data_IF_628662162211
#
_entry.id   IF_628662162211
#
_cell.length_a   1.000
_cell.length_b   1.000
_cell.length_c   1.000
_cell.angle_alpha   90.00
_cell.angle_beta   90.00
_cell.angle_gamma   90.00
#
_symmetry.space_group_name_H-M   'P 1'
#
loop_
_entity.id
_entity.type
_entity.pdbx_description
1 polymer ?
#
# COMPACT_ATOMS: atom_id res chain seq x y z
N UNK A 1 -27.00 4.09 2.38
CA UNK A 1 -26.15 3.40 3.92
C UNK A 1 -24.66 3.99 3.79
N UNK A 2 -24.21 4.28 4.71
CA UNK A 2 -22.78 5.62 4.45
C UNK A 2 -21.91 4.81 4.66
N UNK A 3 -21.09 5.01 3.80
CA UNK A 3 -19.24 4.27 3.63
C UNK A 3 -18.62 5.18 4.91
N UNK A 4 -18.42 3.91 5.74
CA UNK A 4 -17.49 4.00 6.55
C UNK A 4 -15.82 4.41 6.27
N UNK A 5 -15.20 5.38 5.90
CA UNK A 5 -14.18 5.64 5.90
C UNK A 5 -13.45 6.41 6.82
N UNK A 6 -12.29 5.21 7.23
CA UNK A 6 -11.28 5.82 8.27
C UNK A 6 -9.86 6.15 7.40
N UNK A 7 -9.81 7.39 6.93
CA UNK A 7 -8.68 8.23 6.04
C UNK A 7 -8.64 9.27 6.98
N UNK A 8 -7.17 9.94 7.23
CA UNK A 8 -6.48 11.17 7.13
C UNK A 8 -7.12 12.25 6.24
N UNK A 9 -6.98 13.36 6.60
CA UNK A 9 -7.20 14.48 5.70
C UNK A 9 -6.46 14.31 4.16
N UNK A 10 -5.23 14.15 4.19
CA UNK A 10 -4.69 14.28 2.85
C UNK A 10 -3.24 13.14 3.18
N UNK A 11 -2.89 12.61 2.31
CA UNK A 11 -2.12 10.93 2.36
C UNK A 11 -0.90 11.81 1.79
N UNK A 12 0.31 11.51 2.65
CA UNK A 12 1.58 11.88 2.36
C UNK A 12 2.36 10.46 1.69
N UNK A 13 2.68 10.04 0.37
CA UNK A 13 3.32 9.25 -0.09
C UNK A 13 4.96 9.16 -0.58
N UNK A 14 5.60 8.29 -0.08
CA UNK A 14 6.88 8.47 -0.57
C UNK A 14 7.60 7.09 -0.84
N UNK A 15 8.10 6.74 -1.81
CA UNK A 15 8.85 5.74 -2.43
C UNK A 15 10.18 5.93 -2.11
N UNK A 16 11.37 4.90 -1.95
CA UNK A 16 12.22 5.02 -1.78
C UNK A 16 13.03 3.43 -2.53
N UNK A 17 13.94 3.39 -3.24
CA UNK A 17 14.22 2.18 -3.25
C UNK A 17 15.58 1.88 -2.40
N UNK A 18 14.95 0.15 -2.11
CA UNK A 18 15.98 -0.37 -1.37
C UNK A 18 16.74 -1.93 -2.46
N UNK A 19 17.81 -2.10 -1.29
CA UNK A 19 18.73 -3.21 -2.15
C UNK A 19 17.54 -4.76 -1.74
N UNK A 20 17.70 -5.53 -2.52
CA UNK A 20 16.87 -6.95 -2.23
C UNK A 20 16.61 -7.40 -1.33
N UNK A 21 15.25 -7.62 -0.98
CA UNK A 21 15.23 -7.76 0.53
C UNK A 21 15.13 -9.30 0.66
N UNK A 22 15.33 -10.07 -0.22
CA UNK A 22 15.44 -11.47 -0.54
C UNK A 22 13.58 -12.13 -0.46
N UNK A 23 13.44 -12.94 0.49
CA UNK A 23 11.79 -13.56 0.53
C UNK A 23 11.17 -12.37 1.02
N UNK A 24 10.10 -12.12 0.33
CA UNK A 24 8.81 -10.51 0.75
C UNK A 24 8.54 -11.53 1.63
N UNK A 25 7.61 -12.29 1.56
CA UNK A 25 6.83 -13.07 2.72
C UNK A 25 7.73 -13.17 4.05
N UNK A 26 9.01 -13.68 3.69
CA UNK A 26 10.34 -13.93 4.97
C UNK A 26 9.75 -12.78 5.81
N UNK A 27 9.57 -11.23 5.85
CA UNK A 27 9.51 -9.80 5.80
C UNK A 27 7.90 -9.66 6.69
N UNK A 28 7.12 -10.02 6.60
CA UNK A 28 5.78 -9.52 7.11
C UNK A 28 5.93 -9.80 8.60
N UNK A 29 5.84 -8.46 9.49
CA UNK A 29 5.82 -8.70 10.85
C UNK A 29 4.43 -8.79 11.58
N UNK A 30 3.55 -8.90 11.25
CA UNK A 30 2.12 -8.90 11.62
C UNK A 30 1.40 -9.57 10.86
N UNK A 31 0.61 -10.65 11.93
CA UNK A 31 -0.59 -11.28 10.93
C UNK A 31 -1.77 -10.44 9.97
N UNK A 32 -1.45 -9.07 9.97
CA UNK A 32 -2.56 -8.58 9.69
C UNK A 32 -2.10 -7.95 8.32
N UNK A 33 -0.81 -8.24 7.94
CA UNK A 33 -0.41 -7.77 6.86
C UNK A 33 -1.25 -8.52 5.36
N UNK A 34 -1.07 -7.90 4.36
CA UNK A 34 -1.17 -7.55 3.02
C UNK A 34 -0.16 -8.32 2.13
N UNK A 35 -0.04 -9.45 1.40
CA UNK A 35 0.39 -10.04 0.48
C UNK A 35 -0.34 -10.27 -0.92
N UNK A 36 0.29 -9.60 -1.87
CA UNK A 36 0.02 -10.03 -3.55
C UNK A 36 1.48 -10.53 -3.63
N UNK A 37 2.65 -11.76 -3.67
CA UNK A 37 2.96 -11.98 -4.52
C UNK A 37 3.27 -13.77 -5.59
N UNK A 38 3.97 -13.46 -6.73
CA UNK A 38 3.70 -14.27 -7.55
C UNK A 38 5.10 -14.46 -7.98
N UNK A 39 6.01 -15.68 -7.47
CA UNK A 39 7.07 -16.36 -7.97
C UNK A 39 8.29 -15.62 -7.47
N UNK A 40 8.26 -14.86 -6.16
CA UNK A 40 9.32 -13.78 -5.39
C UNK A 40 8.63 -12.61 -5.69
N UNK A 41 8.07 -12.17 -6.96
CA UNK A 41 8.08 -11.13 -7.26
C UNK A 41 6.48 -10.21 -6.72
N UNK A 42 6.30 -8.99 -6.32
CA UNK A 42 5.04 -8.43 -5.48
C UNK A 42 5.11 -7.59 -4.77
N UNK A 43 4.07 -7.26 -3.86
CA UNK A 43 3.53 -6.52 -2.69
C UNK A 43 3.50 -7.13 -1.15
N UNK A 44 4.22 -6.70 -0.50
CA UNK A 44 3.82 -6.99 0.90
C UNK A 44 3.75 -5.57 1.76
N UNK A 45 2.96 -5.51 2.52
CA UNK A 45 2.23 -4.67 3.38
C UNK A 45 2.05 -4.55 5.27
N UNK A 46 1.77 -3.34 5.62
CA UNK A 46 0.83 -3.79 7.10
C UNK A 46 0.53 -2.20 7.68
N UNK A 47 0.15 -1.90 8.57
CA UNK A 47 0.03 -0.75 8.90
C UNK A 47 -1.87 -0.56 7.96
N UNK A 48 -2.33 -0.02 8.71
CA UNK A 48 -3.40 0.79 8.21
C UNK A 48 -3.54 2.65 7.76
N UNK A 49 -2.94 2.93 6.85
CA UNK A 49 -3.27 4.63 6.37
C UNK A 49 -4.79 4.71 6.21
N UNK A 50 -5.36 3.88 5.37
CA UNK A 50 -6.89 4.32 5.20
C UNK A 50 -7.57 3.02 4.94
N UNK A 51 -8.58 2.96 5.23
CA UNK A 51 -9.80 2.05 5.40
C UNK A 51 -11.00 2.12 4.60
N UNK A 52 -11.27 1.64 3.48
CA UNK A 52 -13.00 1.82 3.12
C UNK A 52 -13.64 0.20 3.21
N UNK A 53 -15.01 0.57 3.94
CA UNK A 53 -15.35 -0.79 3.63
C UNK A 53 -16.46 -0.13 3.19
N UNK A 54 -16.95 -1.55 1.88
CA UNK A 54 -17.95 -1.31 0.97
C UNK A 54 -19.43 -2.18 1.23
N UNK A 55 -20.42 -1.60 1.86
CA UNK A 55 -21.73 -2.22 1.95
C UNK A 55 -21.72 -3.45 0.40
N UNK A 56 -22.09 -4.49 0.79
CA UNK A 56 -23.35 -5.00 -0.60
C UNK A 56 -23.81 -4.44 -1.58
N UNK A 57 -23.62 -4.59 -3.38
CA UNK A 57 -23.99 -4.02 -4.18
C UNK A 57 -23.16 -3.84 -5.31
N UNK A 58 -24.28 -3.87 -6.58
CA UNK A 58 -23.68 -4.29 -8.02
C UNK A 58 -22.48 -3.04 -8.54
N UNK A 59 -22.85 -1.50 -7.11
CA UNK A 59 -21.53 -0.57 -7.28
C UNK A 59 -20.62 -0.22 -6.45
N UNK A 60 -20.46 -1.47 -5.57
CA UNK A 60 -19.31 -1.65 -4.98
C UNK A 60 -17.72 -1.47 -5.66
N UNK A 61 -17.86 -2.28 -6.78
CA UNK A 61 -16.76 -1.81 -7.40
C UNK A 61 -16.15 -0.41 -8.21
N UNK A 62 -17.60 0.31 -8.69
CA UNK A 62 -17.16 1.92 -8.96
C UNK A 62 -17.38 2.63 -7.80
N UNK A 63 -17.61 2.22 -6.82
CA UNK A 63 -17.32 3.08 -5.51
C UNK A 63 -15.86 3.10 -4.79
N UNK A 64 -15.48 1.26 -5.04
CA UNK A 64 -14.16 1.39 -4.65
C UNK A 64 -13.41 2.01 -5.12
N UNK A 65 -13.53 2.22 -6.49
CA UNK A 65 -12.49 3.25 -7.94
C UNK A 65 -12.81 4.57 -7.78
N UNK A 66 -13.87 5.16 -7.49
CA UNK A 66 -13.76 6.75 -7.10
C UNK A 66 -13.10 7.13 -6.14
N UNK A 67 -13.56 6.42 -4.63
CA UNK A 67 -12.77 6.52 -3.64
C UNK A 67 -10.93 6.34 -3.75
N UNK A 68 -10.62 5.57 -4.54
CA UNK A 68 -9.09 5.60 -4.55
C UNK A 68 -8.87 6.98 -5.77
N UNK A 69 -9.26 6.96 -6.87
CA UNK A 69 -8.98 8.20 -7.91
C UNK A 69 -9.24 9.17 -6.79
N UNK A 70 -9.99 9.31 -5.73
CA UNK A 70 -9.90 10.68 -4.76
C UNK A 70 -9.07 11.01 -4.15
N UNK A 71 -8.90 9.69 -3.71
CA UNK A 71 -7.84 9.85 -2.68
C UNK A 71 -6.25 9.91 -2.98
N UNK A 72 -6.17 9.29 -3.94
CA UNK A 72 -4.54 9.14 -4.50
C UNK A 72 -4.70 10.63 -5.30
N UNK A 73 -5.91 11.12 -6.07
CA UNK A 73 -5.57 12.44 -6.94
C UNK A 73 -5.49 13.43 -6.09
N UNK A 74 -5.85 13.16 -4.40
CA UNK A 74 -5.13 14.32 -4.03
C UNK A 74 -3.83 14.05 -2.84
N UNK A 75 -3.65 12.94 -2.45
CA UNK A 75 -2.01 12.78 -1.92
C UNK A 75 -1.02 13.10 -2.64
N UNK A 76 0.19 13.82 -1.60
CA UNK A 76 1.37 14.45 -1.85
C UNK A 76 2.58 12.99 -2.38
N UNK A 77 2.70 12.60 -3.49
CA UNK A 77 3.07 11.64 -4.16
C UNK A 77 5.11 12.03 -4.56
N UNK A 78 6.27 11.84 -3.43
CA UNK A 78 7.58 11.36 -3.75
C UNK A 78 7.63 10.29 -4.56
N UNK A 79 7.85 9.45 -5.57
CA UNK A 79 8.33 8.02 -6.18
C UNK A 79 8.87 8.42 -7.50
N UNK A 80 10.37 8.54 -7.33
CA UNK A 80 11.20 8.82 -8.09
C UNK A 80 11.06 7.16 -8.99
N UNK A 81 10.44 6.00 -8.33
CA UNK A 81 10.78 4.94 -9.38
C UNK A 81 9.48 5.08 -10.84
N UNK A 82 8.54 5.87 -10.28
CA UNK A 82 7.28 5.88 -11.66
C UNK A 82 6.88 4.59 -12.06
N UNK A 83 6.84 3.43 -11.59
CA UNK A 83 6.65 2.15 -11.97
C UNK A 83 5.69 1.32 -11.05
N UNK A 84 4.86 0.46 -12.48
CA UNK A 84 3.52 -0.54 -11.40
C UNK A 84 3.62 -0.94 -10.33
N UNK A 85 3.10 -0.82 -9.25
CA UNK A 85 3.11 -0.64 -7.62
C UNK A 85 3.52 -0.03 -6.84
N UNK A 86 4.50 1.17 -7.22
CA UNK A 86 5.50 2.05 -6.29
C UNK A 86 4.04 3.38 -6.44
N UNK A 87 4.66 4.07 -5.64
CA UNK A 87 3.93 5.05 -5.04
C UNK A 87 2.43 4.08 -4.43
N UNK A 88 1.15 5.33 -4.41
CA UNK A 88 -0.40 4.83 -3.27
C UNK A 88 -0.82 3.44 -3.90
N UNK A 89 -0.47 2.29 -3.13
CA UNK A 89 -1.39 0.88 -3.39
C UNK A 89 -2.47 0.60 -2.73
N UNK A 90 -3.60 -0.12 -2.61
CA UNK A 90 -4.34 -0.57 -1.99
C UNK A 90 -4.60 -2.12 -1.93
N UNK A 91 -5.04 -2.40 -1.14
CA UNK A 91 -5.22 -4.24 -1.18
C UNK A 91 -7.08 -4.10 -0.90
N UNK A 92 -7.60 -4.76 -2.04
CA UNK A 92 -8.98 -4.94 -2.00
C UNK A 92 -9.30 -6.76 -2.12
N UNK A 93 -10.61 -6.87 -0.86
CA UNK A 93 -11.30 -7.64 -0.70
C UNK A 93 -12.56 -7.96 -1.04
N UNK A 94 -13.04 -8.37 -1.98
CA UNK A 94 -14.67 -8.20 -2.12
C UNK A 94 -15.10 -9.65 -2.53
N UNK A 95 -16.46 -9.28 -1.63
CA UNK A 95 -17.75 -10.76 -1.38
C UNK A 95 -17.93 -10.62 -2.93
N UNK A 96 -17.95 -12.01 -3.30
CA UNK A 96 -18.20 -12.95 -4.44
C UNK A 96 -20.07 -12.35 -4.50
N UNK A 97 -20.80 -12.63 -3.98
CA UNK A 97 -22.06 -12.40 -3.54
C UNK A 97 -22.57 -10.96 -4.21
N UNK A 98 -23.18 -10.13 -4.79
CA UNK A 98 -23.01 -8.53 -4.60
C UNK A 98 -23.88 -8.52 -3.68
N UNK A 99 -24.82 -9.64 -2.74
CA UNK A 99 -25.55 -8.93 -1.29
C UNK A 99 -23.93 -9.25 -0.17
N UNK A 100 -23.32 -9.58 -0.23
CA UNK A 100 -21.91 -9.97 0.82
C UNK A 100 -21.60 -8.34 1.42
N UNK A 101 -21.71 -7.89 2.24
CA UNK A 101 -21.56 -6.37 3.06
C UNK A 101 -20.12 -6.55 3.53
N UNK A 102 -19.22 -7.21 3.37
CA UNK A 102 -17.96 -7.11 3.91
C UNK A 102 -16.69 -7.26 2.65
N UNK A 103 -17.09 -6.18 1.92
CA UNK A 103 -15.65 -5.82 0.50
C UNK A 103 -15.51 -4.64 1.69
N UNK A 104 -13.70 -5.05 1.67
CA UNK A 104 -13.14 -4.04 2.07
C UNK A 104 -11.85 -3.38 1.06
N UNK A 105 -11.27 -2.27 1.07
CA UNK A 105 -9.82 -1.51 0.92
C UNK A 105 -8.96 -1.06 1.90
N UNK A 106 -7.92 -1.46 1.41
CA UNK A 106 -6.79 -0.99 2.70
C UNK A 106 -5.79 -0.55 2.01
N UNK A 107 -5.46 0.39 2.10
CA UNK A 107 -4.75 1.74 2.04
C UNK A 107 -3.58 1.50 3.25
N UNK A 108 -2.27 0.17 2.89
CA UNK A 108 -1.34 -0.17 4.05
C UNK A 108 -0.51 1.06 4.31
N UNK A 109 -0.09 1.27 5.23
CA UNK A 109 1.06 2.37 5.94
C UNK A 109 2.58 2.01 5.19
N UNK A 110 3.15 0.95 5.11
CA UNK A 110 4.22 0.62 4.53
C UNK A 110 3.62 -0.70 3.53
N UNK A 111 4.57 -0.51 2.27
CA UNK A 111 4.59 -1.84 1.47
C UNK A 111 6.18 -1.97 1.24
N UNK A 112 6.23 -3.09 0.94
CA UNK A 112 7.76 -3.12 -0.01
C UNK A 112 7.17 -4.16 -0.95
N UNK A 113 8.18 -3.74 -2.13
CA UNK A 113 7.83 -4.18 -3.38
C UNK A 113 9.24 -4.61 -3.86
N UNK A 114 8.27 -5.74 -4.50
CA UNK A 114 10.08 -6.50 -5.73
C UNK A 114 9.44 -6.39 -7.07
N UNK A 115 10.07 -6.21 -8.45
CA UNK A 115 9.47 -6.52 -9.66
C UNK A 115 10.94 -6.44 -10.17
N UNK A 116 11.00 -7.59 -11.32
CA UNK A 116 12.24 -7.26 -12.25
C UNK A 116 13.43 -7.61 -11.71
N UNK A 117 14.07 -7.83 -10.32
CA UNK A 117 14.85 -7.65 -10.03
C UNK A 117 15.13 -6.12 -8.93
N UNK A 118 14.36 -5.41 -9.13
CA UNK A 118 14.26 -4.19 -8.21
C UNK A 118 13.24 -4.25 -6.85
N UNK A 119 13.95 -3.78 -6.22
CA UNK A 119 13.00 -3.43 -4.65
C UNK A 119 13.21 -2.17 -4.58
N UNK A 120 11.45 -1.40 -3.60
CA UNK A 120 11.63 -0.32 -3.14
C UNK A 120 10.69 -0.70 -1.48
N UNK A 121 10.68 0.47 -0.73
CA UNK A 121 9.39 0.61 0.23
C UNK A 121 9.00 1.95 -0.24
N UNK A 122 7.63 1.81 0.01
CA UNK A 122 6.71 3.02 0.01
C UNK A 122 6.09 3.03 1.35
N UNK A 123 6.34 4.61 2.07
CA UNK A 123 5.82 4.37 3.08
C UNK A 123 4.31 5.71 2.67
N UNK A 124 3.50 5.58 3.69
CA UNK A 124 1.93 6.03 3.36
C UNK A 124 1.08 6.54 4.68
N UNK A 125 0.71 7.73 5.11
CA UNK A 125 0.21 8.24 6.22
C UNK A 125 0.10 9.81 6.05
N UNK A 126 -0.66 10.02 7.16
CA UNK A 126 -0.76 11.60 7.57
C UNK A 126 0.66 12.46 7.85
N UNK A 127 1.12 13.28 7.19
CA UNK A 127 2.18 14.50 7.24
C UNK A 127 2.29 14.88 8.63
N UNK A 128 1.16 14.64 9.94
CA UNK A 128 1.42 14.79 10.74
C UNK A 128 1.99 13.69 12.07
N UNK A 129 1.86 12.61 11.02
CA UNK A 129 2.54 11.75 12.10
C UNK A 129 3.83 11.44 12.25
N UNK A 130 4.25 12.45 11.84
CA UNK A 130 5.67 12.49 11.35
C UNK A 130 6.69 11.12 10.55
N UNK A 131 7.58 11.17 10.37
CA UNK A 131 7.97 9.82 9.79
C UNK A 131 8.46 9.10 10.78
N UNK A 132 7.94 7.55 10.51
CA UNK A 132 7.86 6.59 11.36
C UNK A 132 8.92 6.54 12.02
N UNK A 133 8.97 6.73 12.96
CA UNK A 133 10.27 6.40 14.11
C UNK A 133 10.59 5.22 14.24
N UNK A 134 11.75 4.63 13.55
CA UNK A 134 12.16 3.39 12.89
C UNK A 134 11.50 2.76 11.61
N UNK A 135 12.42 2.55 10.80
CA UNK A 135 11.92 1.34 9.63
C UNK A 135 11.46 0.58 10.00
N UNK A 136 10.25 0.23 9.63
CA UNK A 136 9.44 -1.09 9.98
C UNK A 136 10.36 -2.00 9.36
N UNK A 137 11.21 -2.12 8.22
CA UNK A 137 12.05 -3.05 7.40
C UNK A 137 13.47 -3.05 8.48
N UNK A 138 13.62 -3.21 9.39
CA UNK A 138 14.83 -3.48 10.02
C UNK A 138 15.96 -3.95 9.67
N UNK A 139 16.66 -3.15 9.03
CA UNK A 139 18.01 -3.54 7.79
C UNK A 139 17.57 -3.05 6.24
N UNK A 140 16.80 -2.74 5.73
CA UNK A 140 16.40 -2.81 4.68
C UNK A 140 17.55 -1.16 4.27
N UNK A 141 18.58 -1.51 3.55
CA UNK A 141 19.47 -0.08 3.51
C UNK A 141 19.20 0.10 1.56
N UNK A 142 19.35 1.76 1.33
CA UNK A 142 18.96 1.58 0.06
C UNK A 142 20.16 0.94 -0.61
N UNK A 143 20.10 1.03 -2.06
CA UNK A 143 20.95 0.63 -3.01
C UNK A 143 21.81 1.37 -3.37
N UNK A 144 23.31 0.94 -3.05
CA UNK A 144 24.04 2.29 -3.09
C UNK A 144 23.96 2.49 -4.58
N UNK A 145 24.69 3.27 -5.15
CA UNK A 145 24.94 4.29 -6.62
C UNK A 145 25.60 3.21 -7.17
N UNK A 146 25.66 2.72 -8.32
CA UNK A 146 26.76 1.94 -9.04
C UNK A 146 27.88 3.16 -9.12
N UNK A 147 29.04 3.14 -9.33
CA UNK A 147 29.99 3.99 -9.16
C UNK A 147 29.95 4.56 -10.56
N UNK A 148 30.45 5.97 -11.05
CA UNK A 148 30.64 6.23 -12.32
C UNK A 148 31.18 5.83 -12.60
#
# INVERSE_FOLDING_TARGET
MKLAVHAPGRLVVRTTPVADPGDLLARLPHPTALAWVREGDGLVGWGEAARLELPGGHDRFAAADAWLREMFGSAEVDDPLGRPGTGPVAFGSFGFDPKSADSVLIVPRFVLGRRDGRAWVTTIGDPADGAPAGAPFGGLVPPVAPAP
#
